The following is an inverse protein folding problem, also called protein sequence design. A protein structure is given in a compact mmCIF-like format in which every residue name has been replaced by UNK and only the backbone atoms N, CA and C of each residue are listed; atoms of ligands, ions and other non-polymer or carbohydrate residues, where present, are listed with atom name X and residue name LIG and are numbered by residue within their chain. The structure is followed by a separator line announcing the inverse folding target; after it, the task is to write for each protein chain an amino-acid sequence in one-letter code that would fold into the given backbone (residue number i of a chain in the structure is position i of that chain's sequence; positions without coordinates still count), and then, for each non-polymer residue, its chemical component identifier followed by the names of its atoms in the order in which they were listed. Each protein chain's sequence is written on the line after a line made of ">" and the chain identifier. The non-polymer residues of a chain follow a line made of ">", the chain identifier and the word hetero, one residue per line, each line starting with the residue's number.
data_IF_631858119133
#
_entry.id   IF_631858119133
#
_cell.length_a   1.000
_cell.length_b   1.000
_cell.length_c   1.000
_cell.angle_alpha   90.00
_cell.angle_beta   90.00
_cell.angle_gamma   90.00
#
_symmetry.space_group_name_H-M   'P 1'
#
loop_
_entity.id
_entity.type
_entity.pdbx_description
1 polymer ?
#
# COMPACT_ATOMS: atom_id res chain seq x y z
N UNK A 1 -10.63 -16.17 -17.09
CA UNK A 1 -9.26 -16.54 -15.58
C UNK A 1 -7.78 -17.30 -16.67
N UNK A 2 -7.48 -16.90 -17.76
CA UNK A 2 -6.08 -17.47 -18.16
C UNK A 2 -4.72 -16.73 -18.66
N UNK A 3 -4.91 -15.61 -17.94
CA UNK A 3 -3.93 -14.66 -18.67
C UNK A 3 -2.61 -14.50 -17.60
N UNK A 4 -1.50 -15.92 -17.75
CA UNK A 4 -0.62 -15.81 -16.63
C UNK A 4 0.45 -14.12 -17.16
N UNK A 5 0.83 -13.65 -15.67
CA UNK A 5 0.92 -12.65 -15.48
C UNK A 5 0.51 -11.23 -15.49
N UNK A 6 -0.60 -11.38 -14.29
CA UNK A 6 -1.42 -10.15 -13.59
C UNK A 6 -0.55 -9.44 -13.27
N UNK A 7 0.55 -9.84 -12.44
CA UNK A 7 1.38 -9.06 -12.03
C UNK A 7 2.72 -8.29 -12.61
N UNK A 8 2.36 -8.76 -13.72
CA UNK A 8 3.02 -7.87 -14.92
C UNK A 8 2.86 -6.27 -15.75
N UNK A 9 1.03 -7.16 -15.22
CA UNK A 9 0.52 -5.72 -15.50
C UNK A 9 0.69 -4.28 -15.27
N UNK A 10 0.84 -4.42 -13.75
CA UNK A 10 1.45 -3.26 -12.76
C UNK A 10 2.18 -2.36 -13.35
N UNK A 11 3.40 -3.08 -13.56
CA UNK A 11 4.20 -2.17 -14.90
C UNK A 11 3.98 -1.57 -15.91
N UNK A 12 2.87 -2.27 -16.55
CA UNK A 12 2.60 -1.64 -17.88
C UNK A 12 1.75 -0.58 -17.32
N UNK A 13 0.92 -0.75 -16.68
CA UNK A 13 -0.47 0.44 -16.00
C UNK A 13 0.54 1.85 -15.41
N UNK A 14 1.57 1.62 -14.75
CA UNK A 14 2.57 2.42 -13.58
C UNK A 14 3.56 2.36 -14.38
N UNK A 15 4.26 3.01 -15.64
CA UNK A 15 5.41 2.66 -16.51
C UNK A 15 6.92 3.57 -15.56
N UNK A 16 6.18 4.84 -15.19
CA UNK A 16 6.87 5.80 -14.66
C UNK A 16 6.53 5.83 -13.37
N UNK A 17 5.32 5.98 -13.04
CA UNK A 17 4.83 6.92 -11.45
C UNK A 17 4.47 5.24 -10.87
N UNK A 18 4.49 5.58 -9.37
CA UNK A 18 3.21 4.52 -8.75
C UNK A 18 2.24 5.08 -8.59
N UNK A 19 1.06 4.35 -7.87
CA UNK A 19 -0.19 4.75 -7.41
C UNK A 19 -0.51 5.82 -7.03
N UNK A 20 -0.87 6.33 -7.09
CA UNK A 20 -1.49 7.79 -6.50
C UNK A 20 -3.10 7.91 -6.22
N UNK A 21 -3.44 7.52 -5.34
CA UNK A 21 -5.41 7.75 -4.91
C UNK A 21 -5.32 9.04 -3.95
N UNK A 22 -6.40 9.68 -4.19
CA UNK A 22 -6.74 10.77 -4.06
C UNK A 22 -7.99 10.80 -3.52
N UNK A 23 -8.25 10.30 -2.28
CA UNK A 23 -10.01 10.60 -1.77
C UNK A 23 -10.71 11.36 -2.15
N UNK A 24 -11.58 11.28 -2.25
CA UNK A 24 -13.16 12.24 -2.65
C UNK A 24 -12.64 12.46 -4.40
N UNK A 25 -11.81 12.15 -5.15
CA UNK A 25 -11.59 12.70 -6.55
C UNK A 25 -11.14 11.22 -7.43
N UNK A 26 -10.34 10.42 -6.89
CA UNK A 26 -9.89 9.35 -7.23
C UNK A 26 -11.61 8.39 -7.36
N UNK A 27 -11.71 7.38 -8.34
CA UNK A 27 -12.40 6.47 -8.72
C UNK A 27 -11.92 4.85 -7.93
N UNK A 28 -12.38 4.04 -6.95
CA UNK A 28 -12.10 3.13 -6.20
C UNK A 28 -11.82 2.32 -7.68
N UNK A 29 -13.02 1.82 -8.30
CA UNK A 29 -13.32 0.54 -9.42
C UNK A 29 -11.65 0.92 -10.43
N UNK A 30 -11.62 2.26 -10.74
CA UNK A 30 -10.52 1.92 -11.80
C UNK A 30 -8.90 2.80 -11.30
N UNK A 31 -8.83 3.57 -9.97
CA UNK A 31 -7.68 4.10 -10.05
C UNK A 31 -7.08 3.28 -8.82
N UNK A 32 -7.65 2.63 -8.31
CA UNK A 32 -7.34 1.72 -6.69
C UNK A 32 -6.84 0.78 -8.11
N UNK A 33 -5.27 0.37 -7.66
CA UNK A 33 -5.08 -0.98 -7.87
C UNK A 33 -4.77 -1.64 -6.60
N UNK A 34 -5.50 -3.25 -6.77
CA UNK A 34 -5.59 -3.86 -5.55
C UNK A 34 -4.11 -4.69 -5.16
N UNK A 35 -3.62 -4.85 -6.11
CA UNK A 35 -2.39 -5.47 -5.58
C UNK A 35 -1.23 -4.51 -5.76
N UNK A 36 -0.31 -4.07 -4.68
CA UNK A 36 1.14 -3.62 -4.28
C UNK A 36 2.52 -4.76 -4.60
N UNK A 37 2.53 -4.67 -5.70
CA UNK A 37 3.88 -5.64 -6.59
C UNK A 37 4.99 -5.09 -6.94
N UNK A 38 6.14 -5.59 -6.91
CA UNK A 38 7.05 -5.18 -7.52
C UNK A 38 7.30 -4.97 -9.05
N UNK A 39 7.91 -3.17 -9.17
CA UNK A 39 8.23 -3.07 -10.61
C UNK A 39 8.89 -3.70 -11.12
N UNK A 40 9.30 -4.25 -12.51
CA UNK A 40 10.14 -4.61 -13.35
C UNK A 40 10.78 -3.47 -13.93
N UNK A 41 12.28 -3.09 -13.44
CA UNK A 41 12.95 -2.33 -14.01
C UNK A 41 12.93 -2.89 -15.49
N UNK A 42 13.12 -1.32 -16.27
CA UNK A 42 13.57 -2.14 -17.86
C UNK A 42 15.32 -1.73 -18.70
N UNK A 43 16.02 -2.19 -17.85
CA UNK A 43 16.98 -2.23 -18.42
C UNK A 43 18.34 -3.63 -18.36
N UNK A 44 17.30 -4.42 -19.22
CA UNK A 44 17.90 -5.68 -19.96
C UNK A 44 18.29 -6.68 -18.88
N UNK A 45 18.12 -6.53 -17.44
CA UNK A 45 18.31 -7.75 -16.40
C UNK A 45 16.61 -7.65 -15.84
N UNK A 46 16.41 -9.24 -15.41
CA UNK A 46 15.48 -9.27 -14.63
C UNK A 46 15.26 -8.55 -13.09
N UNK A 47 15.44 -7.24 -12.77
CA UNK A 47 15.83 -6.30 -12.19
C UNK A 47 14.26 -5.51 -11.51
N UNK A 48 13.99 -5.80 -10.01
CA UNK A 48 12.84 -5.48 -9.09
C UNK A 48 13.11 -4.29 -8.41
N UNK A 49 12.10 -3.21 -8.36
CA UNK A 49 12.13 -2.77 -7.38
C UNK A 49 11.17 -2.05 -6.46
N UNK A 50 11.08 -2.27 -5.05
CA UNK A 50 10.01 -1.87 -4.31
C UNK A 50 9.31 -0.66 -4.87
N UNK A 51 7.91 -0.38 -4.46
CA UNK A 51 6.59 0.26 -4.58
C UNK A 51 6.18 1.23 -3.66
N UNK A 52 6.26 2.53 -3.97
CA UNK A 52 5.60 3.12 -2.96
C UNK A 52 4.17 3.52 -3.72
N UNK A 53 3.31 3.78 -2.85
CA UNK A 53 1.83 4.10 -3.31
C UNK A 53 1.69 5.46 -2.05
N UNK A 54 0.79 6.24 -2.97
CA UNK A 54 0.31 7.43 -2.24
C UNK A 54 -1.12 7.40 -1.78
N UNK A 55 -1.49 7.66 -0.58
CA UNK A 55 -3.12 8.04 -0.76
C UNK A 55 -3.24 9.52 0.32
N UNK A 56 -3.64 10.05 -0.78
CA UNK A 56 -3.96 11.59 -0.63
C UNK A 56 -5.13 11.90 -0.37
N UNK A 57 -5.49 12.79 0.95
CA UNK A 57 -6.97 13.14 1.80
C UNK A 57 -6.68 14.38 2.51
N UNK A 58 -7.79 14.83 2.52
CA UNK A 58 -8.21 16.17 3.32
C UNK A 58 -8.66 16.17 4.81
N UNK A 59 -8.02 16.87 5.93
CA UNK A 59 -8.72 16.45 6.99
C UNK A 59 -9.16 18.10 7.48
N UNK A 60 -10.53 18.53 7.73
CA UNK A 60 -11.42 19.81 8.05
C UNK A 60 -10.63 20.47 8.98
N UNK A 61 -10.28 19.74 10.06
CA UNK A 61 -10.12 19.28 11.76
C UNK A 61 -9.03 18.21 11.76
N UNK A 62 -8.21 18.42 12.64
CA UNK A 62 -7.38 17.45 13.57
C UNK A 62 -7.37 17.73 14.67
N UNK A 63 -7.31 17.00 15.79
CA UNK A 63 -7.09 16.66 17.49
C UNK A 63 -5.55 16.38 17.73
N UNK A 64 -4.56 17.44 17.20
CA UNK A 64 -3.39 16.69 17.38
C UNK A 64 -3.09 16.12 18.79
N UNK A 65 -4.19 16.51 19.99
CA UNK A 65 -3.57 15.51 21.26
C UNK A 65 -3.87 14.30 21.14
N UNK A 66 -4.79 14.16 20.18
CA UNK A 66 -5.81 12.47 20.26
C UNK A 66 -4.94 11.18 19.08
N UNK A 67 -5.15 10.30 19.27
CA UNK A 67 -5.08 8.80 18.39
C UNK A 67 -6.17 8.87 17.27
N UNK A 68 -5.63 8.67 15.93
CA UNK A 68 -6.38 7.99 15.22
C UNK A 68 -5.99 6.79 14.77
N UNK A 69 -6.84 5.81 14.14
CA UNK A 69 -6.98 4.71 13.83
C UNK A 69 -6.81 4.38 12.37
N UNK A 70 -5.71 3.61 11.82
CA UNK A 70 -5.79 3.14 10.38
C UNK A 70 -5.73 1.71 10.37
N UNK A 71 -6.99 1.16 9.77
CA UNK A 71 -7.55 -0.64 9.28
C UNK A 71 -7.11 -0.49 7.95
N UNK A 72 -5.70 -1.37 8.07
CA UNK A 72 -4.80 -1.75 7.44
C UNK A 72 -5.20 -3.63 7.13
N UNK A 73 -6.27 -4.08 5.69
CA UNK A 73 -6.55 -5.52 5.76
C UNK A 73 -5.89 -6.08 4.28
N UNK A 74 -5.33 -6.77 4.58
CA UNK A 74 -5.04 -7.87 3.28
C UNK A 74 -5.50 -9.05 2.93
N UNK A 75 -6.11 -9.31 1.57
CA UNK A 75 -6.75 -10.39 1.23
C UNK A 75 -5.37 -11.60 1.06
N UNK A 76 -4.18 -11.02 0.65
CA UNK A 76 -2.94 -11.91 0.30
C UNK A 76 -1.86 -10.99 0.67
N UNK A 77 -0.25 -12.02 1.52
CA UNK A 77 0.91 -11.46 1.38
C UNK A 77 1.16 -12.58 0.66
N UNK A 78 2.39 -12.39 -0.30
CA UNK A 78 3.10 -12.94 -0.48
C UNK A 78 4.59 -12.67 -0.39
N UNK A 79 5.94 -12.82 0.86
CA UNK A 79 6.98 -12.83 0.79
C UNK A 79 7.32 -11.28 1.09
N UNK A 80 6.12 -10.68 1.69
CA UNK A 80 5.89 -9.30 1.74
C UNK A 80 6.21 -8.02 3.02
N UNK A 81 7.17 -7.14 2.89
CA UNK A 81 7.30 -6.61 4.09
C UNK A 81 6.68 -5.16 3.19
N UNK A 82 5.61 -4.53 4.12
CA UNK A 82 4.49 -3.27 4.03
C UNK A 82 5.10 -2.57 5.04
N UNK A 83 5.75 -0.98 4.69
CA UNK A 83 5.92 -0.43 5.62
C UNK A 83 4.62 0.95 5.60
N UNK A 84 4.84 1.56 6.47
CA UNK A 84 3.52 2.79 6.10
C UNK A 84 4.29 3.96 6.62
N UNK A 85 4.04 4.95 6.19
CA UNK A 85 4.11 6.24 6.51
C UNK A 85 3.52 7.39 6.60
N UNK A 86 3.25 8.67 7.25
CA UNK A 86 2.45 9.89 7.32
C UNK A 86 3.40 10.93 7.29
N UNK A 87 2.62 11.87 5.99
CA UNK A 87 3.20 13.13 5.63
C UNK A 87 4.45 13.00 4.90
N UNK A 88 5.54 12.24 5.50
CA UNK A 88 6.90 12.24 5.07
C UNK A 88 7.45 10.81 4.53
N UNK A 89 7.07 10.50 2.96
CA UNK A 89 7.28 9.61 2.71
C UNK A 89 8.94 9.04 2.32
N UNK A 90 9.88 10.34 2.86
CA UNK A 90 11.24 9.52 3.07
C UNK A 90 12.16 9.87 4.85
N UNK A 91 11.18 9.96 5.16
CA UNK A 91 11.19 9.18 7.11
C UNK A 91 12.07 7.90 6.83
N UNK A 92 13.21 8.84 7.46
CA UNK A 92 14.57 7.36 7.80
C UNK A 92 13.81 6.11 8.66
N UNK A 93 12.80 5.85 9.85
CA UNK A 93 11.76 5.01 10.23
C UNK A 93 10.40 4.88 9.89
N UNK A 94 9.79 3.83 9.28
CA UNK A 94 8.73 4.13 9.31
C UNK A 94 7.56 4.05 10.19
N UNK A 95 6.64 4.54 10.32
CA UNK A 95 5.26 4.35 11.18
C UNK A 95 5.39 3.53 11.90
N UNK A 96 4.52 3.00 11.15
CA UNK A 96 4.52 1.44 11.02
C UNK A 96 5.41 0.22 9.86
N UNK A 97 6.12 -0.66 10.51
CA UNK A 97 6.03 -1.84 9.45
C UNK A 97 5.41 -3.06 9.89
N UNK A 98 4.74 -3.81 8.82
CA UNK A 98 4.23 -5.32 9.09
C UNK A 98 5.54 -6.64 9.51
N UNK A 99 6.80 -5.94 8.92
CA UNK A 99 7.75 -7.15 9.16
C UNK A 99 7.50 -7.92 7.53
N UNK A 100 8.04 -9.38 7.68
CA UNK A 100 8.02 -10.23 6.75
C UNK A 100 6.80 -10.95 7.00
N UNK A 101 6.23 -10.75 6.09
CA UNK A 101 4.87 -12.18 6.07
C UNK A 101 4.72 -12.44 4.41
N UNK A 102 3.98 -13.47 4.69
CA UNK A 102 3.56 -14.36 3.59
C UNK A 102 3.63 -15.71 3.52
N UNK A 103 3.95 -15.87 2.17
CA UNK A 103 3.99 -17.31 1.54
C UNK A 103 2.50 -17.78 0.96
N UNK A 104 1.72 -17.13 0.77
CA UNK A 104 0.69 -17.61 -0.20
C UNK A 104 1.10 -17.66 -1.36
N UNK A 105 0.94 -18.69 -2.49
CA UNK A 105 0.87 -18.00 -3.74
C UNK A 105 0.06 -17.65 -4.68
N UNK A 106 -0.89 -17.01 -4.02
CA UNK A 106 -2.47 -16.70 -4.95
C UNK A 106 -1.64 -15.09 -5.92
N UNK A 107 -1.00 -14.38 -5.31
CA UNK A 107 -0.28 -13.47 -6.68
C UNK A 107 0.22 -14.54 -7.92
N UNK A 108 1.09 -15.28 -7.64
CA UNK A 108 1.75 -16.14 -8.77
C UNK A 108 0.56 -17.28 -9.43
N UNK A 109 -0.58 -17.52 -8.65
CA UNK A 109 -1.37 -18.40 -9.46
C UNK A 109 -2.65 -17.45 -10.30
N UNK A 110 -2.73 -16.11 -9.68
CA UNK A 110 -3.91 -15.13 -10.00
C UNK A 110 -4.93 -15.53 -8.94
N UNK A 111 -4.71 -15.94 -8.07
CA UNK A 111 -5.55 -15.82 -6.97
C UNK A 111 -6.48 -14.51 -6.27
N UNK A 112 -7.32 -14.06 -5.81
CA UNK A 112 -7.36 -12.72 -5.42
C UNK A 112 -7.79 -12.87 -3.67
N UNK A 113 -7.48 -14.32 -3.09
CA UNK A 113 -7.84 -14.74 -1.85
C UNK A 113 -6.54 -15.88 -1.01
N UNK A 114 -6.21 -15.39 0.15
CA UNK A 114 -5.29 -16.01 0.70
C UNK A 114 -5.39 -15.87 1.89
N UNK A 115 -4.59 -15.66 2.87
CA UNK A 115 -4.28 -15.31 4.31
C UNK A 115 -4.79 -14.24 4.58
N UNK A 116 -5.58 -13.85 5.20
CA UNK A 116 -5.89 -12.45 5.66
C UNK A 116 -5.80 -12.04 6.87
N UNK A 117 -4.82 -10.71 6.70
CA UNK A 117 -4.37 -9.94 8.02
C UNK A 117 -5.25 -8.76 8.12
N UNK A 118 -5.07 -8.74 9.48
CA UNK A 118 -6.24 -7.23 9.58
C UNK A 118 -5.05 -6.71 10.61
N UNK A 119 -4.67 -5.07 10.56
CA UNK A 119 -3.60 -4.33 11.35
C UNK A 119 -4.18 -3.11 11.90
N UNK A 120 -4.52 -3.22 13.44
CA UNK A 120 -4.90 -1.32 13.75
C UNK A 120 -3.38 -0.91 14.23
N UNK A 121 -3.78 0.27 13.33
CA UNK A 121 -2.18 1.22 13.15
C UNK A 121 -2.72 2.51 13.57
N UNK A 122 -2.37 2.79 15.00
CA UNK A 122 -2.60 3.93 15.89
C UNK A 122 -1.56 4.94 15.23
N UNK A 123 -2.05 5.92 14.64
CA UNK A 123 -1.60 7.54 14.33
C UNK A 123 -1.56 8.14 15.16
N UNK A 124 -0.85 9.04 15.59
CA UNK A 124 -0.77 10.25 17.04
C UNK A 124 -1.11 11.24 15.73
N UNK A 125 -2.35 12.55 16.46
CA UNK A 125 -2.59 13.63 15.73
C UNK A 125 -1.98 14.92 15.42
N UNK A 126 -0.57 14.76 15.76
CA UNK A 126 0.55 15.70 15.55
C UNK A 126 1.03 15.34 14.50
N UNK A 127 1.13 14.26 13.85
CA UNK A 127 1.64 13.69 12.58
C UNK A 127 0.35 14.13 11.66
N UNK A 128 -0.40 14.84 11.62
CA UNK A 128 -1.27 14.91 10.55
C UNK A 128 -1.43 16.65 10.89
N UNK A 129 -2.47 17.11 9.91
CA UNK A 129 -2.20 18.62 9.66
C UNK A 129 -3.75 18.95 9.20
N UNK A 130 -3.83 20.09 9.35
CA UNK A 130 -5.21 20.37 8.49
C UNK A 130 -5.27 21.04 7.10
N UNK A 131 -6.17 20.18 6.40
CA UNK A 131 -5.81 20.13 4.72
C UNK A 131 -4.90 18.60 4.46
N UNK A 132 -4.25 18.96 3.30
CA UNK A 132 -3.81 17.96 2.42
C UNK A 132 -2.84 17.05 3.61
N UNK A 133 -3.27 15.95 3.72
CA UNK A 133 -2.17 14.59 4.32
C UNK A 133 -2.25 13.58 3.36
N UNK A 134 -1.03 12.96 3.47
CA UNK A 134 -0.69 11.58 3.05
C UNK A 134 0.11 10.16 3.08
N UNK A 135 -0.69 9.13 3.26
CA UNK A 135 -0.64 8.29 3.67
C UNK A 135 0.59 7.30 2.63
N UNK A 136 1.88 6.78 2.96
CA UNK A 136 2.55 6.15 1.83
C UNK A 136 2.77 4.87 2.30
N UNK A 137 2.77 3.98 1.66
CA UNK A 137 2.45 2.43 1.26
C UNK A 137 3.36 2.19 0.73
N UNK A 138 4.47 1.42 1.59
CA UNK A 138 5.25 0.59 0.72
C UNK A 138 5.76 -0.47 0.87
N UNK A 139 5.78 -1.33 -0.44
CA UNK A 139 6.60 -2.61 -0.19
C UNK A 139 7.90 -2.55 -1.12
N UNK A 140 8.40 -3.01 0.28
CA UNK A 140 9.92 -2.79 0.38
C UNK A 140 10.71 -4.27 -0.32
N UNK A 141 9.64 -5.20 -0.29
CA UNK A 141 10.94 -6.39 -0.63
C UNK A 141 10.49 -6.55 -2.15
N UNK A 142 11.61 -6.82 -3.24
CA UNK A 142 11.39 -6.54 -4.35
C UNK A 142 12.75 -7.55 -5.19
N UNK A 143 12.54 -8.87 -4.61
CA UNK A 143 13.90 -9.66 -4.94
C UNK A 143 12.70 -10.36 -6.56
N UNK A 144 11.48 -10.51 -6.51
CA UNK A 144 11.02 -11.53 -7.96
C UNK A 144 9.68 -11.11 -7.97
N UNK A 145 8.67 -11.09 -9.70
CA UNK A 145 8.24 -10.81 -9.82
C UNK A 145 6.39 -10.52 -9.13
N UNK A 146 6.33 -11.29 -8.33
CA UNK A 146 5.30 -11.98 -7.55
C UNK A 146 5.37 -11.47 -5.97
N UNK A 147 6.34 -11.05 -5.67
CA UNK A 147 6.68 -10.34 -4.28
C UNK A 147 5.37 -9.30 -4.00
N UNK A 148 4.48 -9.00 -3.05
CA UNK A 148 3.75 -8.05 -2.27
C UNK A 148 2.49 -8.55 -1.98
N UNK A 149 1.74 -7.41 -1.48
CA UNK A 149 0.26 -7.79 -0.96
C UNK A 149 -1.04 -7.51 -2.08
N UNK A 150 -2.05 -7.84 -1.34
CA UNK A 150 -3.05 -8.02 -2.23
C UNK A 150 -3.95 -7.36 -0.85
N UNK A 151 -4.48 -5.84 -1.37
CA UNK A 151 -5.70 -4.84 -0.18
C UNK A 151 -6.91 -5.90 -0.69
N UNK A 152 -7.51 -5.54 0.75
CA UNK A 152 -8.93 -6.12 0.66
C UNK A 152 -9.75 -4.84 1.18
N UNK A 153 -8.77 -4.13 2.01
CA UNK A 153 -9.45 -2.73 3.01
C UNK A 153 -8.54 -1.78 3.34
N UNK A 154 -8.94 -0.57 3.22
CA UNK A 154 -7.92 0.50 4.44
C UNK A 154 -9.09 1.53 4.69
N UNK A 155 -9.00 1.79 5.91
CA UNK A 155 -9.81 2.71 6.97
C UNK A 155 -9.03 3.54 7.65
N UNK A 156 -9.49 4.98 7.53
CA UNK A 156 -8.28 6.20 8.57
C UNK A 156 -9.75 6.39 9.43
N UNK A 157 -9.55 6.25 10.75
CA UNK A 157 -10.83 6.73 11.65
C UNK A 157 -10.33 7.51 12.65
N UNK A 158 -11.19 8.44 12.95
CA UNK A 158 -11.20 10.24 13.60
C UNK A 158 -10.72 8.99 15.09
N UNK A 159 -10.67 10.11 16.32
CA UNK A 159 -10.70 9.73 17.66
C UNK A 159 -11.66 9.31 17.93
N UNK A 160 -12.25 8.46 19.48
CA UNK A 160 -13.53 7.99 19.93
C UNK A 160 -13.91 10.17 20.63
N UNK A 161 -14.98 10.05 20.19
CA UNK A 161 -15.15 11.39 20.94
C UNK A 161 -15.97 10.98 21.79
#
# INVERSE_FOLDING_TARGET
>A
FRQYGLWKQYSGLYPTNYLVYTVETSNYSRDWFYACLTQKMNVGINIYTATTWRIIFNLTSVDTASNYTLQLALAVAHEAELQVRINDGKAQEPHFTIGFIGGDNAIARHGIHGLYWLYSIGIQGNLLTKGANTIFLTQTIALTPYQGVMYDYLRLEGPHQ
#
